data_IF_221096059544
#
_entry.id   IF_221096059544
#
_cell.length_a   1.000
_cell.length_b   1.000
_cell.length_c   1.000
_cell.angle_alpha   90.00
_cell.angle_beta   90.00
_cell.angle_gamma   90.00
#
_symmetry.space_group_name_H-M   'P 1'
#
loop_
_entity.id
_entity.type
_entity.pdbx_description
1 polymer ?
#
# COMPACT_ATOMS: atom_id res chain seq x y z
N UNK A 1 3.14 -12.49 12.12
CA UNK A 1 3.91 -11.96 10.67
C UNK A 1 5.31 -11.80 10.77
N UNK A 2 6.09 -13.14 10.93
CA UNK A 2 7.53 -12.65 11.18
C UNK A 2 8.17 -13.10 9.71
N UNK A 3 7.77 -12.18 9.01
CA UNK A 3 8.94 -11.66 8.18
C UNK A 3 9.95 -11.14 8.05
N UNK A 4 10.85 -11.76 7.48
CA UNK A 4 11.78 -11.29 7.74
C UNK A 4 12.82 -10.22 6.97
N UNK A 5 11.97 -9.01 7.15
CA UNK A 5 12.19 -7.91 6.26
C UNK A 5 12.59 -6.55 7.42
N UNK A 6 13.52 -6.20 6.92
CA UNK A 6 14.33 -5.18 7.96
C UNK A 6 13.59 -4.02 7.34
N UNK A 7 13.19 -2.95 8.62
CA UNK A 7 11.95 -1.65 8.60
C UNK A 7 13.24 -0.74 7.45
N UNK A 8 14.22 -0.85 7.26
CA UNK A 8 15.01 -0.40 6.12
C UNK A 8 14.57 -0.62 5.02
N UNK A 9 14.19 -1.99 4.66
CA UNK A 9 13.86 -2.04 3.43
C UNK A 9 12.48 -1.68 2.95
N UNK A 10 11.23 -1.50 3.99
CA UNK A 10 10.17 -1.01 4.08
C UNK A 10 10.15 0.30 3.71
N UNK A 11 11.05 1.39 4.51
CA UNK A 11 11.42 2.51 4.19
C UNK A 11 11.51 2.98 3.07
N UNK A 12 11.96 1.97 1.98
CA UNK A 12 12.58 2.23 0.66
C UNK A 12 11.43 1.71 -0.47
N UNK A 13 10.83 0.47 -0.14
CA UNK A 13 9.95 -0.27 -1.03
C UNK A 13 8.60 0.81 -0.96
N UNK A 14 8.16 1.02 0.41
CA UNK A 14 7.07 1.52 0.32
C UNK A 14 6.87 3.29 -0.59
N UNK A 15 7.48 4.79 0.00
CA UNK A 15 7.91 5.10 -0.92
C UNK A 15 8.15 4.68 -2.66
N UNK A 16 8.99 4.08 -3.13
CA UNK A 16 9.06 3.53 -4.24
C UNK A 16 7.15 3.16 -4.86
N UNK A 17 6.82 2.44 -4.08
CA UNK A 17 5.30 1.94 -4.44
C UNK A 17 4.82 3.26 -4.73
N UNK A 18 4.53 3.78 -3.85
CA UNK A 18 3.64 5.34 -4.00
C UNK A 18 4.38 6.30 -5.51
N UNK A 19 5.71 6.48 -5.88
CA UNK A 19 5.77 6.70 -7.05
C UNK A 19 5.53 5.54 -7.95
N UNK A 20 5.47 4.44 -8.30
CA UNK A 20 4.91 3.62 -8.94
C UNK A 20 3.61 3.37 -9.28
N UNK A 21 3.00 3.65 -7.91
CA UNK A 21 1.37 4.22 -8.54
C UNK A 21 0.74 5.39 -8.99
N UNK A 22 1.58 6.49 -8.61
CA UNK A 22 1.51 7.95 -10.00
C UNK A 22 1.18 7.54 -11.05
N UNK A 23 2.01 5.89 -11.67
CA UNK A 23 1.93 5.96 -12.88
C UNK A 23 0.50 5.75 -13.00
N UNK A 24 -0.86 6.57 -14.46
CA UNK A 24 -1.89 6.65 -14.28
C UNK A 24 -2.24 4.89 -15.01
N UNK A 25 -1.90 3.98 -14.64
CA UNK A 25 -1.87 2.64 -15.80
C UNK A 25 -3.23 1.94 -14.95
N UNK A 26 -3.17 2.00 -13.63
CA UNK A 26 -4.41 0.81 -12.60
C UNK A 26 -4.81 1.77 -11.82
N UNK A 27 -6.03 1.73 -11.29
CA UNK A 27 -7.02 2.15 -10.59
C UNK A 27 -6.36 1.97 -8.78
N UNK A 28 -5.99 3.43 -8.76
CA UNK A 28 -5.22 3.35 -7.31
C UNK A 28 -4.13 1.92 -6.93
N UNK A 29 -2.89 2.09 -8.08
CA UNK A 29 -2.37 0.95 -8.76
C UNK A 29 -2.36 -0.08 -8.11
N UNK A 30 -3.78 -0.54 -8.34
CA UNK A 30 -4.12 -2.33 -8.21
C UNK A 30 -3.75 -3.02 -9.02
N UNK A 31 -2.65 -4.21 -8.50
CA UNK A 31 -1.47 -4.65 -9.75
C UNK A 31 -0.52 -4.56 -9.99
N UNK A 32 -0.22 -2.64 -10.08
CA UNK A 32 1.18 -2.31 -9.98
C UNK A 32 1.84 -2.29 -8.67
N UNK A 33 1.40 -2.12 -7.81
CA UNK A 33 1.79 -2.22 -5.69
C UNK A 33 2.17 -3.27 -6.01
N UNK A 34 1.41 -4.00 -6.01
CA UNK A 34 1.37 -6.11 -6.17
C UNK A 34 2.90 -6.08 -6.68
N UNK A 35 2.74 -5.92 -8.07
CA UNK A 35 4.08 -6.83 -8.58
C UNK A 35 5.27 -6.01 -8.35
N UNK A 36 5.16 -4.44 -8.04
CA UNK A 36 6.14 -3.64 -7.55
C UNK A 36 6.66 -4.24 -5.82
N UNK A 37 6.00 -4.91 -4.90
CA UNK A 37 6.52 -5.62 -3.85
C UNK A 37 6.77 -6.69 -3.82
N UNK A 38 5.97 -7.59 -5.29
CA UNK A 38 6.10 -8.85 -5.46
C UNK A 38 7.80 -8.51 -6.23
N UNK A 39 8.17 -8.04 -6.68
CA UNK A 39 9.29 -8.14 -7.72
C UNK A 39 10.30 -7.34 -6.36
N UNK A 40 10.27 -6.49 -5.62
CA UNK A 40 11.06 -6.72 -4.57
C UNK A 40 11.63 -7.62 -3.35
N UNK A 41 10.26 -7.78 -2.93
CA UNK A 41 10.27 -9.20 -1.93
C UNK A 41 10.98 -10.50 -2.93
N UNK A 42 11.12 -10.69 -4.31
CA UNK A 42 11.71 -11.69 -4.54
C UNK A 42 12.72 -11.86 -5.03
N UNK A 43 13.26 -10.55 -4.85
CA UNK A 43 15.46 -10.22 -4.70
C UNK A 43 15.81 -10.08 -3.36
N UNK A 44 14.99 -10.18 -2.71
CA UNK A 44 15.51 -10.41 -1.26
C UNK A 44 15.43 -11.89 -1.15
N UNK A 45 14.58 -12.56 -1.88
CA UNK A 45 14.22 -14.04 -1.67
C UNK A 45 13.25 -14.32 -0.56
N UNK A 46 12.41 -13.69 -0.95
CA UNK A 46 11.13 -13.70 0.00
C UNK A 46 10.08 -14.10 -0.98
N UNK A 47 9.17 -14.82 0.00
CA UNK A 47 8.06 -15.61 -1.01
C UNK A 47 6.84 -14.28 -1.66
N UNK A 48 6.01 -14.58 -2.34
CA UNK A 48 5.32 -13.67 -2.97
C UNK A 48 4.04 -13.33 -2.21
N UNK A 49 3.72 -14.68 -1.35
CA UNK A 49 2.24 -14.61 -0.98
C UNK A 49 2.71 -12.92 0.60
N UNK A 50 3.89 -13.06 0.77
CA UNK A 50 4.35 -12.40 1.86
C UNK A 50 4.85 -10.97 1.24
N UNK A 51 4.87 -10.49 -0.07
CA UNK A 51 4.97 -9.57 -0.68
C UNK A 51 3.37 -8.84 -0.64
N UNK A 52 2.48 -9.94 -1.56
CA UNK A 52 1.10 -9.44 -1.32
C UNK A 52 0.05 -9.20 -0.09
N UNK A 53 0.53 -10.09 1.50
CA UNK A 53 0.34 -9.45 2.61
C UNK A 53 0.39 -8.29 2.86
N UNK A 54 2.23 -7.88 2.87
CA UNK A 54 3.09 -6.68 3.17
C UNK A 54 1.63 -5.74 2.79
N UNK A 55 1.46 -5.49 1.13
CA UNK A 55 0.66 -4.56 -0.33
C UNK A 55 -0.92 -4.39 0.55
N UNK A 56 -1.53 -5.52 0.49
CA UNK A 56 -3.25 -5.36 1.23
C UNK A 56 -2.82 -4.87 2.31
N UNK A 57 -1.77 -5.15 3.37
CA UNK A 57 -2.33 -4.66 4.79
C UNK A 57 -2.16 -3.07 4.51
N UNK A 58 -1.15 -2.16 3.94
CA UNK A 58 -0.55 -1.03 3.12
C UNK A 58 -2.20 -0.22 2.48
N UNK A 59 -2.67 -0.82 1.47
CA UNK A 59 -3.63 -0.93 1.16
C UNK A 59 -5.03 -0.38 2.15
N UNK A 60 -5.18 -1.70 3.15
CA UNK A 60 -6.16 -1.68 3.85
C UNK A 60 -6.29 -0.18 5.22
N UNK A 61 -5.06 -0.11 6.24
CA UNK A 61 -4.48 1.60 6.23
C UNK A 61 -4.82 2.20 5.67
N UNK A 62 -4.45 2.62 4.23
CA UNK A 62 -4.81 3.86 3.55
C UNK A 62 -5.94 3.69 3.82
N UNK A 63 -7.02 2.52 3.77
CA UNK A 63 -8.23 2.61 3.19
C UNK A 63 -9.56 3.12 4.52
N UNK A 64 -8.91 3.10 6.07
CA UNK A 64 -9.32 3.29 6.97
C UNK A 64 -9.07 4.30 7.67
N UNK A 65 -7.82 5.23 6.65
CA UNK A 65 -7.36 6.11 6.82
C UNK A 65 -8.45 7.35 6.30
N UNK A 66 -8.30 6.97 4.82
CA UNK A 66 -9.34 7.47 4.03
C UNK A 66 -10.43 8.05 4.34
N UNK A 67 -11.19 6.64 5.15
CA UNK A 67 -12.30 6.65 5.32
C UNK A 67 -12.90 7.81 6.54
N UNK A 68 -12.23 8.03 7.64
CA UNK A 68 -12.04 8.61 8.89
C UNK A 68 -11.85 10.37 8.02
N UNK A 69 -11.78 11.38 7.22
CA UNK A 69 -11.64 11.99 6.45
C UNK A 69 -12.95 12.19 5.73
N UNK A 70 -13.26 10.48 5.23
CA UNK A 70 -14.67 10.71 4.31
C UNK A 70 -16.21 11.07 5.78
N UNK A 71 -15.93 10.34 6.55
CA UNK A 71 -16.94 10.95 8.10
C UNK A 71 -16.65 12.01 8.67
N UNK A 72 -16.18 12.84 8.34
CA UNK A 72 -15.74 14.21 8.30
C UNK A 72 -16.43 15.08 7.61
N UNK A 73 -16.24 14.52 6.28
CA UNK A 73 -16.41 15.36 4.85
C UNK A 73 -18.22 15.14 5.17
N UNK A 74 -18.75 14.22 5.38
CA UNK A 74 -20.07 13.92 5.67
C UNK A 74 -20.73 14.49 6.83
N UNK A 75 -20.14 14.81 7.71
CA UNK A 75 -20.70 15.32 9.17
C UNK A 75 -20.63 17.06 8.98
N UNK A 76 -19.72 17.50 7.99
CA UNK A 76 -19.86 18.67 7.94
C UNK A 76 -20.86 19.00 6.78
N UNK A 77 -20.85 18.16 5.36
CA UNK A 77 -21.95 18.42 4.51
C UNK A 77 -23.31 18.50 5.35
N UNK A 78 -23.98 17.90 6.53
CA UNK A 78 -25.27 17.59 7.04
C UNK A 78 -25.50 18.77 7.50
N UNK A 79 -24.12 19.74 8.26
CA UNK A 79 -24.38 20.29 8.88
C UNK A 79 -24.40 22.41 8.30
N UNK A 80 -24.32 21.89 6.54
CA UNK A 80 -25.13 23.10 5.91
C UNK A 80 -26.50 22.71 5.16
#
# INVERSE_FOLDING_TARGET
MNIPIAFSDLAVIVPISFIVQMLPVSVNGFGVREATFGFYFSRLGLPLESALLVSFMGAALIMLFSLSGGVVYLARSARR
#
